data_IF_034925890668
#
_entry.id   IF_034925890668
#
_cell.length_a   1.000
_cell.length_b   1.000
_cell.length_c   1.000
_cell.angle_alpha   90.00
_cell.angle_beta   90.00
_cell.angle_gamma   90.00
#
_symmetry.space_group_name_H-M   'P 1'
#
loop_
_entity.id
_entity.type
_entity.pdbx_description
1 polymer ?
#
# COMPACT_ATOMS: atom_id res chain seq x y z
N UNK A 1 15.50 -1.61 43.52
CA UNK A 1 15.15 -3.02 42.45
C UNK A 1 13.73 -2.46 42.45
N UNK A 2 13.31 -3.26 41.33
CA UNK A 2 11.63 -2.33 41.23
C UNK A 2 11.95 -2.64 38.72
N UNK A 3 11.99 -3.76 38.39
CA UNK A 3 11.47 -4.11 37.38
C UNK A 3 9.92 -3.78 36.69
N UNK A 4 9.43 -3.23 36.41
CA UNK A 4 7.80 -3.36 35.73
C UNK A 4 7.73 -4.83 34.63
N UNK A 5 7.67 -5.87 35.53
CA UNK A 5 6.82 -7.10 34.22
C UNK A 5 5.70 -6.67 33.95
N UNK A 6 5.47 -6.48 32.96
CA UNK A 6 3.97 -6.77 32.20
C UNK A 6 3.88 -7.71 31.28
N UNK A 7 3.11 -8.43 31.14
CA UNK A 7 2.63 -9.80 30.27
C UNK A 7 2.37 -8.86 28.94
N UNK A 8 3.13 -9.89 27.96
CA UNK A 8 2.14 -9.67 26.30
C UNK A 8 1.19 -10.76 26.11
N UNK A 9 0.31 -10.32 25.98
CA UNK A 9 -0.62 -11.93 26.03
C UNK A 9 -0.91 -12.50 24.70
N UNK A 10 -0.66 -13.62 24.40
CA UNK A 10 -0.88 -14.95 23.29
C UNK A 10 -2.05 -15.27 23.74
N UNK A 11 -2.87 -15.09 22.41
CA UNK A 11 -3.91 -16.09 22.37
C UNK A 11 -3.99 -17.14 21.12
N UNK A 12 -4.11 -18.15 22.75
CA UNK A 12 -4.45 -19.76 22.15
C UNK A 12 -5.82 -19.99 22.69
N UNK A 13 -6.55 -20.23 21.66
CA UNK A 13 -7.80 -20.55 22.13
C UNK A 13 -8.14 -22.41 22.19
N UNK A 14 -8.57 -22.58 23.38
CA UNK A 14 -8.83 -24.13 23.68
C UNK A 14 -9.13 -25.39 23.05
N UNK A 15 -9.34 -26.24 23.60
CA UNK A 15 -8.96 -27.63 24.57
C UNK A 15 -10.04 -28.76 24.37
N UNK A 16 -10.69 -29.59 24.91
CA UNK A 16 -9.33 -30.51 25.84
C UNK A 16 -9.33 -31.80 25.33
N UNK A 17 -8.09 -32.76 25.39
CA UNK A 17 -7.79 -34.01 25.15
C UNK A 17 -8.89 -35.42 25.40
N UNK A 18 -8.81 -36.37 24.29
CA UNK A 18 -8.79 -37.61 24.87
C UNK A 18 -9.35 -38.67 23.63
N UNK A 19 -8.86 -39.33 23.39
CA UNK A 19 -9.16 -40.53 22.57
C UNK A 19 -8.50 -40.52 20.84
N UNK A 20 -7.10 -41.47 21.37
CA UNK A 20 -6.67 -42.29 20.26
C UNK A 20 -7.57 -42.93 19.27
N UNK A 21 -7.98 -42.64 18.24
CA UNK A 21 -7.92 -43.76 16.88
C UNK A 21 -7.38 -43.39 15.77
N UNK A 22 -6.52 -43.90 15.32
CA UNK A 22 -6.09 -43.73 13.78
C UNK A 22 -6.92 -43.90 12.83
N UNK A 23 -7.54 -43.48 11.87
CA UNK A 23 -8.26 -43.27 10.83
C UNK A 23 -7.25 -42.29 9.86
N UNK A 24 -7.71 -42.98 8.62
CA UNK A 24 -6.92 -42.19 7.07
C UNK A 24 -7.13 -40.85 7.29
N UNK A 25 -6.21 -39.50 7.62
CA UNK A 25 -5.82 -38.62 7.08
C UNK A 25 -6.98 -37.87 5.77
N UNK A 26 -8.18 -37.32 5.43
CA UNK A 26 -8.66 -36.75 4.74
C UNK A 26 -8.27 -35.80 4.08
N UNK A 27 -7.40 -35.88 3.03
CA UNK A 27 -6.60 -34.65 2.02
C UNK A 27 -7.52 -33.37 2.40
N UNK A 28 -6.45 -32.31 2.38
CA UNK A 28 -6.96 -31.16 2.55
C UNK A 28 -7.88 -30.49 1.58
N UNK A 29 -9.29 -30.43 1.93
CA UNK A 29 -9.90 -29.53 0.84
C UNK A 29 -9.70 -28.24 1.05
N UNK A 30 -9.09 -28.35 -0.80
CA UNK A 30 -8.68 -26.52 -1.12
C UNK A 30 -9.64 -25.63 -1.12
N UNK A 31 -9.87 -25.31 0.09
CA UNK A 31 -10.86 -23.65 0.44
C UNK A 31 -9.68 -22.80 0.26
N UNK A 32 -9.51 -22.56 -0.54
CA UNK A 32 -8.47 -21.77 -1.24
C UNK A 32 -9.76 -20.17 -0.81
N UNK A 33 -8.78 -18.94 -0.19
CA UNK A 33 -9.71 -17.55 0.07
C UNK A 33 -9.77 -17.20 -1.43
N UNK A 34 -10.74 -16.60 -1.70
CA UNK A 34 -11.58 -16.23 -2.76
C UNK A 34 -10.06 -15.17 -3.18
N UNK A 35 -9.51 -15.78 -4.18
CA UNK A 35 -8.37 -14.40 -5.19
C UNK A 35 -8.81 -13.05 -4.89
N UNK A 36 -8.54 -12.05 -5.29
CA UNK A 36 -8.85 -11.13 -5.40
C UNK A 36 -9.16 -10.58 -7.06
N UNK A 37 -10.42 -10.42 -6.98
CA UNK A 37 -10.56 -9.92 -8.60
C UNK A 37 -9.59 -8.87 -9.15
N UNK A 38 -9.67 -9.42 -10.21
CA UNK A 38 -8.28 -8.35 -11.22
C UNK A 38 -9.26 -7.15 -11.90
N UNK A 39 -8.41 -5.77 -11.66
CA UNK A 39 -9.01 -4.71 -12.33
C UNK A 39 -8.22 -5.16 -13.42
N UNK A 40 -8.78 -4.95 -15.09
CA UNK A 40 -8.15 -4.94 -16.12
C UNK A 40 -9.08 -3.46 -16.59
N UNK A 41 -8.08 -3.51 -18.07
CA UNK A 41 -8.42 -2.25 -19.26
C UNK A 41 -9.97 -2.86 -19.73
N UNK A 42 -10.67 -3.97 -19.85
CA UNK A 42 -11.89 -3.91 -20.14
C UNK A 42 -13.03 -3.90 -18.89
N UNK A 43 -12.15 -4.29 -17.88
CA UNK A 43 -13.19 -4.01 -16.68
C UNK A 43 -12.45 -3.29 -15.52
N UNK A 44 -12.28 -1.72 -15.58
CA UNK A 44 -11.68 -1.26 -14.72
C UNK A 44 -11.82 -0.45 -13.67
N UNK A 45 -13.15 -1.11 -13.33
CA UNK A 45 -14.48 -0.15 -12.29
C UNK A 45 -13.97 -1.10 -10.96
N UNK A 46 -13.98 -1.16 -9.53
CA UNK A 46 -14.16 -1.74 -8.08
C UNK A 46 -15.03 -0.88 -7.61
N UNK A 47 -16.25 -1.31 -6.55
CA UNK A 47 -16.80 -0.65 -5.61
C UNK A 47 -16.11 -1.49 -4.20
N UNK A 48 -16.21 -0.44 -3.61
CA UNK A 48 -16.29 -0.51 -1.95
C UNK A 48 -16.61 -0.34 -1.01
N UNK A 49 -17.20 -1.25 0.13
CA UNK A 49 -18.23 -0.24 0.80
C UNK A 49 -17.23 0.59 1.83
N UNK A 50 -18.54 1.76 2.18
CA UNK A 50 -17.27 2.57 3.56
C UNK A 50 -17.36 1.84 4.87
N UNK A 51 -17.67 0.80 5.08
CA UNK A 51 -17.38 -0.39 6.50
C UNK A 51 -15.48 0.12 6.81
N UNK A 52 -14.94 0.49 7.64
CA UNK A 52 -13.59 0.43 8.25
C UNK A 52 -12.65 0.98 6.80
N UNK A 53 -11.24 1.11 6.68
CA UNK A 53 -10.74 1.57 6.29
C UNK A 53 -10.32 1.35 4.94
N UNK A 54 -10.68 1.71 3.47
CA UNK A 54 -10.15 1.60 2.59
C UNK A 54 -8.48 1.35 2.68
N UNK A 55 -7.86 0.31 1.82
CA UNK A 55 -6.84 -0.03 1.49
C UNK A 55 -6.07 -0.53 0.48
N UNK A 56 -4.93 0.49 0.40
CA UNK A 56 -4.26 -0.19 -1.24
C UNK A 56 -2.89 -0.95 -0.85
N UNK A 57 -2.49 -1.90 -1.00
CA UNK A 57 -1.29 -2.39 -0.42
C UNK A 57 -0.56 -2.77 -1.64
N UNK A 58 0.87 -2.11 -2.14
CA UNK A 58 2.02 -2.48 -2.64
C UNK A 58 2.96 -3.62 -2.56
N UNK A 59 3.09 -4.46 -3.36
CA UNK A 59 4.54 -5.24 -3.09
C UNK A 59 5.02 -5.50 -4.75
N UNK A 60 5.89 -5.73 -4.44
CA UNK A 60 7.39 -5.51 -5.73
C UNK A 60 8.37 -7.20 -5.07
N UNK A 61 8.96 -7.05 -6.56
CA UNK A 61 10.03 -8.05 -6.43
C UNK A 61 11.63 -7.44 -5.61
N UNK A 62 11.68 -8.17 -4.73
CA UNK A 62 13.07 -7.55 -3.92
C UNK A 62 14.37 -7.55 -4.79
N UNK A 63 14.21 -8.01 -6.42
CA UNK A 63 15.46 -8.61 -6.42
C UNK A 63 16.22 -7.95 -7.24
N UNK A 64 15.79 -6.58 -7.79
CA UNK A 64 16.72 -4.92 -8.42
C UNK A 64 17.18 -4.27 -7.13
N UNK A 65 16.90 -4.46 -6.16
CA UNK A 65 17.85 -3.37 -4.83
C UNK A 65 16.60 -2.14 -5.42
N UNK A 66 15.45 -2.07 -5.82
CA UNK A 66 14.30 -1.11 -6.07
C UNK A 66 13.68 -0.34 -5.09
N UNK A 67 14.22 0.64 -4.96
CA UNK A 67 12.98 1.68 -3.84
C UNK A 67 11.92 2.23 -4.56
N UNK A 68 10.55 1.55 -3.90
CA UNK A 68 9.39 1.67 -5.21
C UNK A 68 8.59 2.33 -3.95
N UNK A 69 8.02 3.46 -3.97
CA UNK A 69 7.53 4.29 -3.44
C UNK A 69 5.76 4.08 -3.32
N UNK A 70 5.26 3.93 -2.57
CA UNK A 70 3.47 4.20 -2.89
C UNK A 70 2.78 5.58 -2.36
N UNK A 71 2.16 5.68 -2.82
CA UNK A 71 1.84 7.78 -2.12
C UNK A 71 0.54 7.50 -3.05
N UNK A 72 -0.28 8.77 -2.25
CA UNK A 72 -1.51 9.22 -2.32
C UNK A 72 -1.82 10.87 -3.00
N UNK A 73 -1.87 11.14 -3.84
CA UNK A 73 -2.92 12.53 -3.88
C UNK A 73 -3.96 12.76 -3.42
N UNK A 74 -4.38 13.68 -2.71
CA UNK A 74 -5.48 13.82 -1.88
C UNK A 74 -6.59 15.46 -2.42
N UNK A 75 -7.83 15.27 -3.12
CA UNK A 75 -8.48 16.39 -2.65
C UNK A 75 -9.48 16.41 -2.29
N UNK A 76 -9.70 17.72 -0.99
CA UNK A 76 -11.26 17.63 -0.87
C UNK A 76 -11.83 18.67 -1.44
N UNK A 77 -12.71 18.66 -0.71
CA UNK A 77 -14.66 19.52 -1.40
C UNK A 77 -14.06 21.02 -0.89
N UNK A 78 -13.32 21.54 -0.10
CA UNK A 78 -13.16 22.59 0.22
C UNK A 78 -12.04 23.08 -0.81
N UNK A 79 -11.35 22.44 -1.92
CA UNK A 79 -10.53 23.22 -2.70
C UNK A 79 -9.12 22.49 -1.98
N UNK A 80 -8.91 21.84 -0.86
CA UNK A 80 -7.52 21.76 -0.31
C UNK A 80 -7.03 20.30 -0.93
N UNK A 81 -5.87 20.56 -0.72
CA UNK A 81 -5.50 19.31 -1.57
C UNK A 81 -4.08 19.00 -0.86
N UNK A 82 -3.92 17.51 -0.94
CA UNK A 82 -2.23 16.86 0.15
C UNK A 82 -1.76 15.93 -0.31
N UNK A 83 -0.54 15.54 -0.58
CA UNK A 83 0.10 14.35 -0.69
C UNK A 83 0.87 13.33 0.44
N UNK A 84 0.26 12.37 0.46
CA UNK A 84 0.37 11.52 1.36
C UNK A 84 1.75 10.63 1.00
N UNK A 85 2.66 10.49 1.58
CA UNK A 85 4.27 9.71 1.19
C UNK A 85 5.27 9.70 2.02
N UNK A 86 6.06 8.46 2.06
CA UNK A 86 7.66 8.56 2.56
C UNK A 86 8.30 9.46 1.99
N UNK A 87 8.47 10.37 0.92
CA UNK A 87 9.31 11.54 0.87
C UNK A 87 8.91 12.94 1.80
N UNK A 88 10.11 13.61 2.46
CA UNK A 88 9.77 14.38 3.01
C UNK A 88 9.11 13.62 4.46
N UNK A 89 8.91 12.72 4.55
CA UNK A 89 8.08 12.23 6.44
C UNK A 89 6.68 12.48 6.05
N UNK A 90 5.72 12.85 5.07
CA UNK A 90 4.82 13.14 4.98
C UNK A 90 3.72 11.90 5.40
N UNK A 91 3.95 11.15 5.94
CA UNK A 91 3.08 9.52 6.62
C UNK A 91 1.68 9.54 6.50
N UNK A 92 0.78 10.70 6.63
CA UNK A 92 -0.51 11.52 6.83
C UNK A 92 -0.77 11.03 8.15
N UNK A 93 -2.11 10.98 8.24
CA UNK A 93 -3.10 10.39 9.45
C UNK A 93 -4.43 10.19 9.29
N UNK A 94 -4.72 8.55 9.98
CA UNK A 94 -6.35 8.58 9.53
C UNK A 94 -7.40 9.45 10.36
N UNK A 95 -6.60 10.28 11.85
CA UNK A 95 -7.45 10.51 12.87
C UNK A 95 -8.00 12.17 12.71
N UNK A 96 -6.26 12.56 12.20
CA UNK A 96 -6.32 14.57 11.90
C UNK A 96 -6.41 14.02 10.51
N UNK A 97 -6.78 15.70 9.79
CA UNK A 97 -5.98 15.79 8.41
C UNK A 97 -4.50 15.14 7.93
N UNK A 98 -4.65 14.52 6.70
CA UNK A 98 -5.16 14.76 5.67
C UNK A 98 -6.46 13.06 5.36
N UNK A 99 -6.89 12.57 6.77
CA UNK A 99 -7.59 11.42 7.27
C UNK A 99 -7.28 9.90 5.97
N UNK A 100 -5.94 10.09 5.30
CA UNK A 100 -5.43 8.96 4.69
C UNK A 100 -4.00 9.21 5.56
N UNK A 101 -3.15 7.60 5.41
CA UNK A 101 -1.84 7.02 6.23
C UNK A 101 -1.36 6.25 5.22
N UNK A 102 -0.08 6.72 4.89
CA UNK A 102 1.33 5.42 5.06
C UNK A 102 1.43 4.93 6.04
N UNK A 103 2.32 2.93 5.82
CA UNK A 103 2.33 2.46 7.18
C UNK A 103 4.15 2.69 7.51
N UNK A 104 4.57 2.37 5.82
CA UNK A 104 5.65 2.37 6.20
C UNK A 104 6.94 2.78 4.73
N UNK A 105 7.83 2.90 4.95
CA UNK A 105 8.87 3.58 3.42
C UNK A 105 9.65 2.15 3.51
N UNK A 106 9.19 1.21 2.49
CA UNK A 106 10.14 -0.11 2.62
C UNK A 106 10.68 -0.03 1.10
N UNK A 107 12.18 0.35 1.32
CA UNK A 107 13.11 0.51 0.35
C UNK A 107 14.14 -0.40 -0.08
N UNK A 108 12.94 -1.64 -0.06
CA UNK A 108 14.04 -3.16 -0.29
C UNK A 108 12.78 -4.14 -0.99
N UNK A 109 11.66 -4.26 -1.12
CA UNK A 109 10.73 -5.34 -0.93
C UNK A 109 10.99 -6.23 -0.45
N UNK A 110 11.42 -6.38 0.81
CA UNK A 110 11.99 -7.36 1.25
C UNK A 110 10.34 -8.10 2.34
N UNK A 111 10.09 -6.45 3.01
CA UNK A 111 8.79 -6.58 3.48
C UNK A 111 7.98 -7.60 2.52
N UNK A 112 7.06 -8.69 3.66
CA UNK A 112 6.29 -9.55 2.66
C UNK A 112 4.67 -9.19 2.67
N UNK A 113 4.92 -7.65 3.66
CA UNK A 113 3.57 -6.97 3.30
C UNK A 113 3.44 -5.60 3.00
N UNK A 114 4.70 -5.03 2.20
CA UNK A 114 5.36 -4.27 1.19
C UNK A 114 4.67 -2.93 2.16
N UNK A 115 4.48 -1.80 1.12
CA UNK A 115 3.53 -0.35 1.81
C UNK A 115 2.41 -0.65 1.48
N UNK A 116 1.18 0.14 2.58
CA UNK A 116 -0.32 0.03 2.90
C UNK A 116 -0.37 1.16 2.43
N UNK A 117 -0.97 1.94 2.13
CA UNK A 117 -1.98 3.23 2.04
C UNK A 117 -3.51 2.87 2.74
N UNK A 118 -4.16 3.53 3.92
CA UNK A 118 -5.57 3.46 4.60
C UNK A 118 -5.84 4.70 4.49
N UNK A 119 -7.08 4.89 4.26
CA UNK A 119 -8.51 5.90 3.81
C UNK A 119 -9.18 5.54 4.92
N UNK A 120 -9.72 6.95 5.92
CA UNK A 120 -10.36 6.63 6.80
C UNK A 120 -12.15 7.09 6.02
N UNK A 121 -12.72 5.89 5.94
CA UNK A 121 -14.38 6.05 5.27
C UNK A 121 -15.32 7.20 6.17
N UNK A 122 -14.73 7.02 7.23
CA UNK A 122 -15.61 8.03 8.19
C UNK A 122 -15.53 9.72 7.41
N UNK A 123 -14.82 9.81 6.77
CA UNK A 123 -14.45 11.33 6.79
C UNK A 123 -14.74 11.16 4.90
N UNK A 124 -15.51 10.54 4.48
CA UNK A 124 -15.24 10.48 2.77
C UNK A 124 -15.98 11.15 2.40
N UNK A 125 -16.92 12.00 2.85
CA UNK A 125 -17.77 13.20 2.22
C UNK A 125 -16.93 14.28 2.72
N UNK A 126 -15.59 14.69 3.06
CA UNK A 126 -14.53 15.32 2.84
C UNK A 126 -14.08 15.63 1.68
N UNK A 127 -13.65 14.33 1.09
CA UNK A 127 -12.68 13.68 -0.38
C UNK A 127 -13.64 14.16 -1.35
N UNK A 128 -13.04 15.15 -2.46
CA UNK A 128 -13.32 15.17 -3.69
C UNK A 128 -12.88 14.12 -4.74
N UNK A 129 -11.59 13.38 -4.66
CA UNK A 129 -11.49 12.56 -5.00
C UNK A 129 -9.68 12.74 -4.57
N UNK A 130 -9.22 10.91 -4.68
CA UNK A 130 -7.80 10.35 -4.37
C UNK A 130 -7.08 9.83 -5.34
N UNK A 131 -6.05 9.80 -5.99
CA UNK A 131 -5.02 9.10 -6.73
C UNK A 131 -4.22 8.37 -5.80
N UNK A 132 -4.33 6.98 -5.91
CA UNK A 132 -3.07 6.06 -5.66
C UNK A 132 -2.36 6.07 -7.05
N UNK A 133 -0.71 6.17 -6.78
CA UNK A 133 0.28 6.13 -7.79
C UNK A 133 1.61 5.48 -7.15
N UNK A 134 2.67 5.02 -7.56
CA UNK A 134 3.61 5.02 -7.42
C UNK A 134 4.98 5.34 -8.32
N UNK A 135 5.98 5.35 -7.96
CA UNK A 135 7.09 6.26 -8.00
C UNK A 135 8.45 5.24 -7.99
N UNK A 136 9.76 5.22 -8.64
CA UNK A 136 10.77 4.86 -7.92
C UNK A 136 11.71 6.26 -7.85
N UNK A 137 12.20 5.33 -6.80
CA UNK A 137 13.24 6.63 -5.97
C UNK A 137 14.61 6.27 -6.51
N UNK A 138 15.09 4.81 -6.08
CA UNK A 138 16.14 3.73 -6.74
C UNK A 138 16.63 2.94 -7.28
N UNK A 139 17.72 2.30 -7.72
CA UNK A 139 17.45 1.04 -7.57
C UNK A 139 17.12 0.52 -8.88
N UNK A 140 16.37 0.59 -9.56
CA UNK A 140 15.76 0.14 -11.43
C UNK A 140 15.09 1.50 -12.02
N UNK A 141 15.69 0.87 -13.34
CA UNK A 141 15.66 1.67 -14.38
C UNK A 141 14.34 1.87 -14.78
N UNK A 142 13.17 1.11 -14.87
CA UNK A 142 11.83 0.76 -15.13
C UNK A 142 11.30 0.22 -13.97
N UNK A 143 9.57 0.14 -14.36
CA UNK A 143 9.15 -0.93 -13.45
C UNK A 143 8.61 -2.61 -14.27
N UNK A 144 9.54 -2.88 -15.32
CA UNK A 144 8.82 -4.30 -16.38
C UNK A 144 9.48 -5.28 -15.40
N UNK A 145 10.75 -4.70 -14.50
CA UNK A 145 11.31 -6.31 -13.86
C UNK A 145 10.71 -6.29 -12.48
N UNK A 146 10.05 -5.61 -11.79
CA UNK A 146 9.42 -5.42 -10.45
C UNK A 146 8.72 -6.22 -10.28
N UNK A 147 7.82 -7.00 -11.16
CA UNK A 147 6.28 -7.37 -10.54
C UNK A 147 5.74 -7.14 -9.93
N UNK A 148 5.29 -5.51 -9.66
CA UNK A 148 4.76 -4.44 -8.62
C UNK A 148 2.96 -4.79 -9.00
N UNK A 149 2.90 -5.05 -7.97
CA UNK A 149 0.91 -5.29 -7.82
C UNK A 149 0.54 -4.53 -6.36
N UNK A 150 -0.38 -3.81 -6.88
CA UNK A 150 -1.50 -2.86 -6.01
C UNK A 150 -2.62 -3.86 -5.75
N UNK A 151 -2.49 -4.08 -4.70
CA UNK A 151 -4.32 -4.57 -4.64
C UNK A 151 -4.95 -3.65 -3.50
N UNK A 152 -6.45 -3.41 -3.72
CA UNK A 152 -7.23 -2.65 -3.00
C UNK A 152 -8.26 -3.46 -2.39
N UNK A 153 -8.37 -3.16 -0.86
CA UNK A 153 -9.48 -3.72 -0.17
C UNK A 153 -9.97 -2.91 1.03
N UNK A 154 -10.79 -3.83 1.19
CA UNK A 154 -11.92 -3.15 2.28
C UNK A 154 -12.75 -4.36 3.35
N UNK A 155 -12.69 -3.72 4.45
CA UNK A 155 -13.41 -5.21 5.70
C UNK A 155 -14.85 -5.80 4.61
N UNK A 156 -14.41 -7.03 4.62
CA UNK A 156 -15.60 -7.91 3.98
C UNK A 156 -15.45 -8.03 2.86
N UNK A 157 -14.81 -7.35 1.98
CA UNK A 157 -14.72 -7.40 0.58
C UNK A 157 -13.29 -8.42 0.13
N UNK A 158 -13.16 -9.49 -0.74
CA UNK A 158 -12.20 -10.00 -1.37
C UNK A 158 -10.97 -9.40 -1.99
N UNK A 159 -11.36 -7.99 -2.02
CA UNK A 159 -10.35 -7.22 -2.65
C UNK A 159 -10.07 -6.88 -4.38
N UNK A 160 -9.41 -5.99 -5.01
CA UNK A 160 -9.34 -6.09 -6.32
C UNK A 160 -7.74 -5.84 -6.59
N UNK A 161 -7.17 -6.79 -7.33
CA UNK A 161 -5.85 -6.79 -7.83
C UNK A 161 -5.49 -5.98 -9.27
N UNK A 162 -4.42 -5.06 -8.76
CA UNK A 162 -4.08 -3.98 -10.34
C UNK A 162 -2.62 -4.28 -10.32
N UNK A 163 -2.59 -4.87 -11.79
CA UNK A 163 -0.98 -5.76 -11.97
C UNK A 163 -0.29 -4.17 -12.91
N UNK A 164 1.00 -3.88 -12.38
CA UNK A 164 2.06 -3.53 -13.35
C UNK A 164 2.39 -3.93 -13.55
N UNK A 165 2.12 -4.43 -14.75
CA UNK A 165 3.11 -5.17 -15.59
C UNK A 165 2.98 -5.07 -17.25
N UNK A 166 2.10 -3.97 -17.63
CA UNK A 166 1.85 -3.27 -19.09
C UNK A 166 3.20 -1.96 -19.54
N UNK A 167 4.27 -1.73 -18.33
CA UNK A 167 5.02 -0.56 -18.19
C UNK A 167 5.82 -0.41 -19.54
N UNK A 168 5.94 0.69 -20.07
CA UNK A 168 6.75 1.11 -21.09
C UNK A 168 8.53 1.82 -20.77
N UNK A 169 9.16 1.07 -21.84
CA UNK A 169 10.37 1.23 -20.89
C UNK A 169 10.79 2.56 -20.72
N UNK A 170 11.40 2.92 -19.66
CA UNK A 170 11.73 4.23 -18.80
C UNK A 170 10.82 4.94 -18.70
N UNK A 171 9.92 4.39 -17.51
CA UNK A 171 8.60 4.42 -16.72
C UNK A 171 9.16 4.55 -15.37
N UNK A 172 8.85 5.42 -14.71
CA UNK A 172 9.59 5.68 -13.44
C UNK A 172 8.43 6.17 -12.55
N UNK A 173 7.23 6.10 -13.05
CA UNK A 173 6.18 6.14 -11.95
C UNK A 173 4.84 5.74 -12.93
N UNK A 174 3.82 5.64 -12.02
CA UNK A 174 2.70 4.99 -12.45
C UNK A 174 1.25 5.42 -11.61
N UNK A 175 0.35 5.99 -12.13
CA UNK A 175 -1.36 6.28 -11.72
C UNK A 175 -1.55 4.97 -11.47
N UNK A 176 -1.71 4.49 -10.11
CA UNK A 176 -2.45 3.41 -10.27
C UNK A 176 -3.94 3.43 -10.26
N UNK A 177 -4.39 4.04 -9.76
CA UNK A 177 -6.26 4.22 -9.89
C UNK A 177 -6.41 5.44 -9.11
N UNK A 178 -7.54 5.83 -9.47
CA UNK A 178 -8.24 7.22 -9.17
C UNK A 178 -9.62 6.26 -8.01
N UNK A 179 -9.80 6.98 -6.95
CA UNK A 179 -10.84 6.92 -6.11
C UNK A 179 -11.64 7.93 -5.79
N UNK A 180 -12.84 7.97 -6.03
CA UNK A 180 -13.90 8.67 -6.24
C UNK A 180 -14.95 8.29 -4.97
N UNK A 181 -15.21 9.21 -3.35
CA UNK A 181 -16.31 8.65 -2.59
C UNK A 181 -17.61 8.82 -3.41
N UNK A 182 -18.26 7.83 -2.66
CA UNK A 182 -19.75 7.70 -3.32
C UNK A 182 -20.52 7.27 -2.27
N UNK A 183 -21.71 7.39 -2.28
CA UNK A 183 -23.24 7.18 -1.40
C UNK A 183 -22.61 6.36 -0.08
N UNK A 184 -22.15 4.99 -0.80
CA UNK A 184 -22.28 3.92 0.00
C UNK A 184 -20.90 3.57 0.31
N UNK A 185 -19.51 3.78 0.16
CA UNK A 185 -18.50 4.05 0.49
C UNK A 185 -17.51 4.61 -1.11
N UNK A 186 -16.40 4.13 -1.43
CA UNK A 186 -15.53 4.79 -2.64
C UNK A 186 -15.57 3.81 -4.15
N UNK A 187 -15.54 4.16 -5.27
CA UNK A 187 -15.40 3.82 -6.28
C UNK A 187 -13.86 3.80 -6.68
N UNK A 188 -13.33 2.69 -7.45
CA UNK A 188 -12.18 2.61 -7.32
C UNK A 188 -11.97 2.00 -8.83
N UNK A 189 -11.51 3.16 -10.31
CA UNK A 189 -11.11 3.04 -11.14
C UNK A 189 -9.69 2.59 -11.21
N UNK A 190 -9.26 1.51 -12.07
CA UNK A 190 -8.03 1.24 -12.64
C UNK A 190 -7.55 2.51 -13.61
N UNK A 191 -6.35 3.38 -13.21
CA UNK A 191 -5.67 4.07 -14.30
C UNK A 191 -4.77 2.56 -14.96
N UNK A 192 -3.61 3.00 -14.20
CA UNK A 192 -2.20 2.02 -14.64
C UNK A 192 -1.70 2.76 -16.26
N UNK A 193 -1.37 4.53 -15.60
CA UNK A 193 -0.78 5.37 -16.36
C UNK A 193 0.31 5.30 -15.81
N UNK A 194 0.97 5.17 -17.19
CA UNK A 194 3.01 5.42 -16.68
C UNK A 194 3.05 6.84 -17.67
N UNK A 195 4.61 7.00 -16.53
CA UNK A 195 5.08 8.14 -16.68
C UNK A 195 6.52 8.03 -16.84
N UNK A 196 6.99 8.93 -18.13
CA UNK A 196 8.45 8.59 -18.00
C UNK A 196 9.10 9.31 -17.00
N UNK A 197 10.89 8.73 -17.10
CA UNK A 197 11.97 9.42 -16.35
C UNK A 197 11.59 11.44 -17.01
N UNK A 198 11.57 12.52 -16.59
CA UNK A 198 11.93 13.77 -16.82
C UNK A 198 13.08 14.44 -16.43
N UNK A 199 14.13 15.17 -17.18
CA UNK A 199 15.17 15.31 -16.44
C UNK A 199 14.17 17.37 -15.25
N UNK A 200 13.72 17.68 -16.37
CA UNK A 200 12.98 19.23 -15.25
C UNK A 200 12.16 18.62 -14.93
N UNK A 201 11.13 17.75 -14.70
CA UNK A 201 9.84 17.29 -13.77
C UNK A 201 9.81 16.34 -13.17
N UNK A 202 9.73 16.14 -11.70
CA UNK A 202 9.43 15.35 -11.00
C UNK A 202 8.55 14.21 -11.35
N UNK A 203 8.46 12.88 -11.35
CA UNK A 203 7.52 12.25 -11.62
C UNK A 203 5.92 12.66 -10.95
N UNK A 204 6.15 13.19 -9.58
CA UNK A 204 4.68 13.70 -8.70
C UNK A 204 4.29 14.58 -9.71
N UNK A 205 4.87 15.56 -10.18
CA UNK A 205 4.38 17.18 -10.67
C UNK A 205 3.98 16.39 -12.17
N UNK A 206 4.71 15.73 -12.82
CA UNK A 206 4.14 15.26 -14.21
C UNK A 206 2.67 14.06 -13.81
N UNK A 207 2.78 13.68 -12.42
CA UNK A 207 1.32 12.62 -12.45
C UNK A 207 -0.06 14.30 -11.73
N UNK A 208 0.65 14.92 -10.88
CA UNK A 208 -0.12 16.28 -10.60
C UNK A 208 -0.83 16.91 -11.57
N UNK A 209 0.08 17.05 -12.86
CA UNK A 209 -0.25 17.79 -13.90
C UNK A 209 -0.96 17.10 -14.62
N UNK A 210 -0.90 15.70 -15.21
CA UNK A 210 -2.18 14.87 -16.25
C UNK A 210 -3.44 14.29 -15.17
N UNK A 211 -3.34 15.03 -14.13
CA UNK A 211 -4.41 14.79 -13.35
C UNK A 211 -5.66 16.32 -12.35
N UNK A 212 -4.79 17.22 -12.43
CA UNK A 212 -5.10 18.30 -12.07
C UNK A 212 -5.08 18.40 -10.80
N UNK A 213 -4.46 17.81 -9.56
CA UNK A 213 -4.89 18.25 -8.27
C UNK A 213 -4.03 19.91 -7.47
N UNK A 214 -3.17 20.05 -8.51
CA UNK A 214 -2.48 21.55 -8.32
C UNK A 214 -1.93 21.54 -7.18
N UNK A 215 -1.33 20.86 -6.41
CA UNK A 215 -0.20 20.96 -5.83
C UNK A 215 1.29 21.66 -6.13
N UNK A 216 1.67 22.56 -4.80
CA UNK A 216 2.90 22.80 -5.34
C UNK A 216 4.02 22.19 -4.68
N UNK A 217 4.60 21.92 -5.58
CA UNK A 217 5.59 20.93 -5.65
C UNK A 217 7.39 21.54 -5.29
N UNK A 218 8.31 21.09 -4.33
CA UNK A 218 9.34 21.43 -3.83
C UNK A 218 10.34 20.45 -3.84
N UNK A 219 11.65 20.16 -4.40
CA UNK A 219 12.34 19.11 -3.97
C UNK A 219 12.94 18.57 -3.00
N UNK A 220 12.48 17.23 -2.41
CA UNK A 220 12.86 16.73 -1.69
C UNK A 220 13.68 16.04 -1.38
N UNK A 221 14.66 15.33 -0.53
CA UNK A 221 15.04 13.66 -0.42
C UNK A 221 14.49 12.92 0.57
N UNK A 222 14.60 11.56 0.29
CA UNK A 222 14.52 10.86 2.09
C UNK A 222 15.34 10.96 2.79
N UNK A 223 15.28 10.97 4.47
CA UNK A 223 16.35 10.42 5.46
C UNK A 223 17.00 9.41 4.79
N UNK A 224 18.29 9.45 5.40
CA UNK A 224 19.15 8.53 5.50
C UNK A 224 18.55 7.16 5.93
N UNK A 225 18.61 6.05 5.47
CA UNK A 225 18.02 4.43 6.42
C UNK A 225 18.91 4.56 7.77
N UNK A 226 18.22 4.51 8.47
CA UNK A 226 18.69 4.21 10.06
C UNK A 226 19.43 3.18 9.80
N UNK A 227 20.53 2.92 10.81
CA UNK A 227 21.70 1.85 10.61
C UNK A 227 21.04 0.79 11.56
N UNK A 228 20.60 -0.67 10.59
CA UNK A 228 20.34 -1.57 11.26
C UNK A 228 21.29 -1.56 12.53
N UNK A 229 20.86 -2.21 13.82
CA UNK A 229 21.32 -1.48 15.42
C UNK A 229 21.80 -3.43 15.00
N UNK A 230 23.28 -4.01 15.14
CA UNK A 230 23.06 -5.13 15.08
C UNK A 230 23.40 -6.28 16.24
N UNK A 231 23.03 -5.41 17.56
CA UNK A 231 22.75 -6.07 18.56
C UNK A 231 21.97 -6.35 19.26
N UNK A 232 20.35 -5.77 18.27
CA UNK A 232 18.66 -6.48 17.99
C UNK A 232 18.30 -7.90 17.08
N UNK A 233 19.53 -8.12 16.80
CA UNK A 233 19.64 -9.49 15.30
C UNK A 233 20.25 -10.09 15.82
N UNK A 234 20.51 -11.67 17.18
CA UNK A 234 21.03 -12.54 17.56
C UNK A 234 19.96 -13.93 18.30
N UNK A 235 19.76 -14.75 17.59
CA UNK A 235 19.51 -16.10 18.34
C UNK A 235 19.96 -16.21 19.68
N UNK A 236 19.34 -15.98 20.92
CA UNK A 236 19.94 -15.99 22.23
C UNK A 236 20.14 -17.84 21.93
N UNK A 237 21.70 -17.75 21.98
CA UNK A 237 22.04 -19.06 22.81
C UNK A 237 22.10 -19.56 24.05
N UNK A 238 21.05 -20.27 24.55
CA UNK A 238 20.74 -21.02 25.90
C UNK A 238 22.04 -22.08 25.93
N UNK A 239 23.21 -22.10 26.97
CA UNK A 239 23.36 -22.92 26.94
C UNK A 239 22.69 -24.26 27.95
#
# INVERSE_FOLDING_TARGET
>A
MGTDDRPRGVIRLGGPAGGSRTGPVPAPTTGGDPRPAELTRGAPDGRFGGRGALQANLNWLPGPGADVNLCCLVSFRDGRVQVVQSLGDDYGSLTAWPYVALDQDDRTGASSDGETLRVNPQHRALFDRLLFFVYLYEGAADFRSLGATATVTAPGDAGRRILLDESPAGSVACAIALVTPDTNGFRVRREVRWFPGHPEVSPHEQIDRAYGFGVEWTMMEKPPRRPVDPRRGGPGRTR
#
